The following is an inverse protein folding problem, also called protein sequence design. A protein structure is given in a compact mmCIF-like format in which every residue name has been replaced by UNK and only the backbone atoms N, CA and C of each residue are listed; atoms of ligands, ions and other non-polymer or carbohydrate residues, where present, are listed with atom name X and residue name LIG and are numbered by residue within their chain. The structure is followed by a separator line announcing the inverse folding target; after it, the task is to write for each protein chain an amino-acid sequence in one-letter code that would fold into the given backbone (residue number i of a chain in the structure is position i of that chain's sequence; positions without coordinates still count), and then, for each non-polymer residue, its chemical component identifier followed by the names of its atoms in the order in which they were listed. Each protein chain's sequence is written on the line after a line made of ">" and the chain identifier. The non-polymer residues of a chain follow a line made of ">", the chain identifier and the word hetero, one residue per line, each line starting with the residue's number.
data_IF_987859307970
#
_entry.id   IF_987859307970
#
_cell.length_a   1.000
_cell.length_b   1.000
_cell.length_c   1.000
_cell.angle_alpha   90.00
_cell.angle_beta   90.00
_cell.angle_gamma   90.00
#
_symmetry.space_group_name_H-M   'P 1'
#
loop_
_entity.id
_entity.type
_entity.pdbx_description
1 polymer ?
#
# COMPACT_ATOMS: atom_id res chain seq x y z
N UNK A 1 -9.36 -18.90 13.19
CA UNK A 1 -9.90 -17.81 12.59
C UNK A 1 -9.24 -16.72 11.84
N UNK A 2 -9.01 -16.48 10.66
CA UNK A 2 -8.46 -15.72 9.66
C UNK A 2 -8.64 -14.02 9.99
N UNK A 3 -7.22 -13.35 10.49
CA UNK A 3 -7.28 -12.22 10.26
C UNK A 3 -7.09 -11.41 9.34
N UNK A 4 -7.64 -10.50 8.34
CA UNK A 4 -7.30 -9.98 7.39
C UNK A 4 -6.78 -8.56 7.75
N UNK A 5 -5.36 -8.45 7.81
CA UNK A 5 -5.24 -6.63 8.00
C UNK A 5 -4.94 -5.95 6.58
N UNK A 6 -5.42 -4.60 7.26
CA UNK A 6 -5.32 -3.58 5.93
C UNK A 6 -4.35 -2.76 6.38
N UNK A 7 -3.36 -2.41 5.17
CA UNK A 7 -2.24 -1.08 5.60
C UNK A 7 -2.25 -0.08 4.37
N UNK A 8 -2.56 1.12 5.11
CA UNK A 8 -3.12 2.12 3.99
C UNK A 8 -1.99 2.83 3.97
N UNK A 9 -1.30 3.38 2.78
CA UNK A 9 -0.17 4.42 2.79
C UNK A 9 -1.17 5.51 2.14
N UNK A 10 -1.18 6.35 2.77
CA UNK A 10 -1.56 7.91 2.35
C UNK A 10 -0.52 8.58 1.66
N UNK A 11 -0.92 9.45 0.45
CA UNK A 11 0.06 9.90 -0.31
C UNK A 11 -0.83 11.44 -1.11
N UNK A 12 -0.21 11.92 -1.38
CA UNK A 12 -0.56 13.23 -2.18
C UNK A 12 0.11 13.20 -3.37
N UNK A 13 -0.72 12.77 -4.81
CA UNK A 13 -0.42 12.79 -5.82
C UNK A 13 -0.07 14.08 -6.51
N UNK A 14 -0.42 15.72 -5.47
CA UNK A 14 -0.29 16.62 -6.13
C UNK A 14 1.13 17.79 -6.51
N UNK A 15 0.90 17.90 -7.66
CA UNK A 15 2.46 18.07 -7.41
C UNK A 15 3.21 19.21 -6.86
N UNK A 16 2.27 20.48 -6.17
CA UNK A 16 2.61 21.01 -4.72
C UNK A 16 3.32 19.97 -3.68
N UNK A 17 2.73 19.01 -3.43
CA UNK A 17 2.71 17.79 -2.33
C UNK A 17 4.00 16.85 -2.75
N UNK A 18 4.85 16.78 -3.64
CA UNK A 18 5.66 15.91 -4.23
C UNK A 18 6.25 15.10 -3.39
N UNK A 19 6.51 15.70 -2.26
CA UNK A 19 7.65 15.82 -1.21
C UNK A 19 7.72 14.42 -0.31
N UNK A 20 8.84 14.51 0.87
CA UNK A 20 8.22 13.62 1.75
C UNK A 20 7.11 13.66 2.33
N UNK A 21 6.69 14.43 3.06
CA UNK A 21 6.04 14.33 4.20
C UNK A 21 4.22 14.05 3.60
N UNK A 22 3.95 14.54 2.64
CA UNK A 22 2.90 13.80 2.10
C UNK A 22 2.90 12.65 1.36
N UNK A 23 3.94 12.24 1.11
CA UNK A 23 3.72 10.84 0.54
C UNK A 23 4.48 9.45 1.19
N UNK A 24 5.02 10.15 3.02
CA UNK A 24 5.51 9.00 3.67
C UNK A 24 4.74 7.95 3.54
N UNK A 25 3.66 7.67 3.93
CA UNK A 25 2.72 6.35 3.63
C UNK A 25 2.93 5.83 2.59
N UNK A 26 2.61 6.23 1.30
CA UNK A 26 2.68 5.43 0.12
C UNK A 26 4.21 5.05 0.09
N UNK A 27 5.38 5.54 0.50
CA UNK A 27 6.85 4.99 0.40
C UNK A 27 6.61 3.87 1.27
N UNK A 28 5.96 4.20 2.68
CA UNK A 28 6.07 2.88 3.48
C UNK A 28 5.72 1.61 2.78
N UNK A 29 4.20 2.01 2.74
CA UNK A 29 3.91 0.75 1.72
C UNK A 29 4.85 0.01 0.11
N UNK A 30 5.42 1.01 0.01
CA UNK A 30 5.98 0.33 -1.80
C UNK A 30 6.72 -0.30 -1.01
N UNK A 31 8.23 0.51 -0.01
CA UNK A 31 9.06 -0.48 0.57
C UNK A 31 8.31 -1.85 1.41
N UNK A 32 7.55 -1.92 1.63
CA UNK A 32 7.40 -3.00 2.59
C UNK A 32 6.60 -4.27 1.47
N UNK A 33 5.94 -3.94 0.00
CA UNK A 33 5.48 -4.88 -0.85
C UNK A 33 7.09 -5.10 -1.25
N UNK A 34 7.95 -4.42 -1.73
CA UNK A 34 9.44 -4.87 -1.80
C UNK A 34 9.93 -5.84 -0.97
N UNK A 35 9.71 -5.16 0.05
CA UNK A 35 10.96 -6.55 1.10
C UNK A 35 9.80 -8.05 0.70
N UNK A 36 8.45 -7.52 1.04
CA UNK A 36 7.67 -8.88 0.73
C UNK A 36 7.57 -9.37 -0.56
N UNK A 37 8.04 -9.15 -1.44
CA UNK A 37 8.40 -9.44 -3.14
C UNK A 37 7.07 -9.05 -3.52
N UNK A 38 5.67 -8.30 -3.28
CA UNK A 38 4.88 -7.70 -3.89
C UNK A 38 4.51 -7.44 -4.58
N UNK A 39 3.67 -7.14 -5.84
CA UNK A 39 3.97 -6.32 -6.93
C UNK A 39 2.20 -5.41 -6.56
N UNK A 40 2.74 -4.39 -6.79
CA UNK A 40 1.33 -3.39 -6.52
C UNK A 40 0.76 -3.03 -7.54
N UNK A 41 -0.66 -3.45 -8.20
CA UNK A 41 -1.02 -3.02 -9.49
C UNK A 41 -2.46 -2.37 -8.82
N UNK A 42 -2.30 -1.57 -9.98
CA UNK A 42 -3.60 -0.87 -9.86
C UNK A 42 -5.31 -1.17 -10.15
N UNK A 43 -5.77 -1.08 -9.05
CA UNK A 43 -7.10 -1.58 -8.93
C UNK A 43 -8.36 -0.29 -8.94
N UNK A 44 -9.14 -0.39 -9.98
CA UNK A 44 -10.20 0.82 -9.97
C UNK A 44 -10.94 0.58 -8.93
N UNK A 45 -11.40 -0.89 -8.68
CA UNK A 45 -12.20 -1.50 -7.46
C UNK A 45 -11.63 -0.39 -6.18
N UNK A 46 -10.87 -0.31 -5.86
CA UNK A 46 -10.27 0.13 -4.48
C UNK A 46 -10.03 1.72 -4.53
N UNK A 47 -9.97 2.32 -6.22
CA UNK A 47 -9.61 3.64 -6.29
C UNK A 47 -7.90 3.82 -6.02
N UNK A 48 -6.74 2.68 -6.38
CA UNK A 48 -5.22 2.76 -6.12
C UNK A 48 -4.83 1.62 -6.00
N UNK A 49 -3.41 1.82 -5.82
CA UNK A 49 -2.20 0.53 -5.98
C UNK A 49 -2.36 -0.52 -5.06
N UNK A 50 -2.93 -1.53 -4.78
CA UNK A 50 -3.12 -2.36 -4.01
C UNK A 50 -2.34 -3.98 -4.26
N UNK A 51 -1.86 -4.73 -3.14
CA UNK A 51 -0.95 -5.77 -3.00
C UNK A 51 -1.52 -6.65 -2.04
N UNK A 52 -0.88 -8.05 -1.75
CA UNK A 52 -1.39 -8.72 -1.12
C UNK A 52 -0.05 -9.44 -0.78
N UNK A 53 -0.04 -9.86 0.90
CA UNK A 53 0.93 -10.93 1.04
C UNK A 53 0.41 -12.19 2.21
N UNK A 54 0.94 -13.09 2.61
CA UNK A 54 0.93 -13.86 3.80
C UNK A 54 1.98 -13.35 4.87
N UNK A 55 1.52 -13.23 6.35
CA UNK A 55 2.22 -13.23 7.03
C UNK A 55 1.88 -14.40 8.22
N UNK A 56 2.56 -14.87 8.49
CA UNK A 56 2.53 -15.93 9.88
C UNK A 56 0.75 -16.44 10.07
N UNK A 57 0.56 -16.81 8.68
CA UNK A 57 -1.02 -17.32 8.25
C UNK A 57 -1.80 -16.57 8.69
N UNK A 58 -1.72 -15.43 7.78
CA UNK A 58 -2.45 -14.27 7.93
C UNK A 58 -2.65 -13.37 6.78
N UNK A 59 -3.73 -13.14 6.17
CA UNK A 59 -3.50 -11.78 5.03
C UNK A 59 -3.29 -10.67 5.45
N UNK A 60 -2.07 -10.33 4.65
CA UNK A 60 -2.09 -8.43 5.00
C UNK A 60 -1.97 -8.08 3.58
N UNK A 61 -3.14 -6.75 3.17
CA UNK A 61 -3.24 -6.33 2.18
C UNK A 61 -2.81 -4.97 1.74
N UNK A 62 -2.38 -4.52 0.87
CA UNK A 62 -1.73 -3.12 1.01
C UNK A 62 -2.37 -2.30 0.00
N UNK A 63 -2.94 -1.48 0.58
CA UNK A 63 -3.17 0.14 -0.06
C UNK A 63 -2.86 1.65 -0.23
N UNK A 64 -2.23 1.79 -1.35
CA UNK A 64 -2.10 3.15 -1.68
C UNK A 64 -3.32 3.58 -2.77
N UNK A 65 -3.94 4.77 -2.11
CA UNK A 65 -5.26 5.41 -2.65
C UNK A 65 -4.63 5.84 -3.61
N UNK A 66 -5.05 6.52 -4.41
CA UNK A 66 -4.70 7.55 -5.74
C UNK A 66 -5.72 8.60 -6.24
#
# INVERSE_FOLDING_TARGET
>A
MTAVQLIVGLGNPGPEYDQTRHNAGALFVERLAAQKGVSLSAERKYFGLCGKFSHQGRDVRLLIPT
#
